data_IF_805332386186
#
_entry.id   IF_805332386186
#
_cell.length_a   1.000
_cell.length_b   1.000
_cell.length_c   1.000
_cell.angle_alpha   90.00
_cell.angle_beta   90.00
_cell.angle_gamma   90.00
#
_symmetry.space_group_name_H-M   'P 1'
#
loop_
_entity.id
_entity.type
_entity.pdbx_description
1 polymer ?
#
# COMPACT_ATOMS: atom_id res chain seq x y z
N UNK A 1 -0.95 -37.18 -26.90
CA UNK A 1 -2.11 -35.54 -25.95
C UNK A 1 -2.67 -36.07 -25.33
N UNK A 2 -1.64 -35.86 -24.12
CA UNK A 2 -1.55 -35.22 -22.28
C UNK A 2 -0.33 -34.87 -22.11
N UNK A 3 -0.20 -33.51 -21.89
CA UNK A 3 1.32 -32.98 -21.10
C UNK A 3 0.48 -32.16 -19.82
N UNK A 4 0.21 -33.00 -18.39
CA UNK A 4 0.77 -32.22 -17.36
C UNK A 4 0.64 -30.97 -16.85
N UNK A 5 -0.60 -30.44 -16.85
CA UNK A 5 0.06 -28.62 -16.10
C UNK A 5 0.42 -28.93 -15.09
N UNK A 6 1.28 -29.74 -14.88
CA UNK A 6 2.20 -29.11 -13.23
C UNK A 6 1.84 -27.68 -12.91
N UNK A 7 1.27 -27.35 -12.46
CA UNK A 7 1.33 -25.79 -12.03
C UNK A 7 2.36 -26.18 -10.82
N UNK A 8 3.25 -25.66 -10.70
CA UNK A 8 4.24 -25.46 -10.12
C UNK A 8 4.02 -23.88 -9.52
N UNK A 9 2.89 -23.76 -8.59
CA UNK A 9 2.89 -22.24 -7.83
C UNK A 9 4.26 -22.08 -7.72
N UNK A 10 5.13 -21.42 -8.42
CA UNK A 10 6.71 -21.20 -8.35
C UNK A 10 6.85 -20.34 -7.22
N UNK A 11 7.55 -20.47 -5.86
CA UNK A 11 8.01 -19.31 -5.36
C UNK A 11 8.64 -18.02 -6.25
N UNK A 12 7.87 -16.97 -6.40
CA UNK A 12 8.42 -16.00 -7.44
C UNK A 12 9.58 -15.56 -6.66
N UNK A 13 10.24 -15.56 -7.71
CA UNK A 13 11.92 -14.76 -6.86
C UNK A 13 11.18 -13.33 -6.31
N UNK A 14 12.04 -12.72 -5.67
CA UNK A 14 12.08 -11.15 -4.85
C UNK A 14 11.73 -10.61 -5.94
N UNK A 15 13.23 -10.82 -7.28
CA UNK A 15 12.92 -9.82 -8.28
C UNK A 15 11.57 -9.88 -9.39
N UNK A 16 11.26 -11.31 -9.62
CA UNK A 16 9.71 -11.15 -10.59
C UNK A 16 8.65 -10.70 -9.94
N UNK A 17 8.62 -10.65 -8.54
CA UNK A 17 7.62 -10.15 -7.66
C UNK A 17 7.41 -9.10 -7.70
N UNK A 18 8.39 -7.97 -7.63
CA UNK A 18 8.93 -6.47 -7.90
C UNK A 18 8.51 -5.85 -9.31
N UNK A 19 8.64 -6.77 -9.98
CA UNK A 19 8.82 -5.87 -11.45
C UNK A 19 7.41 -6.74 -11.84
N UNK A 20 6.65 -7.52 -11.73
CA UNK A 20 5.27 -7.81 -11.35
C UNK A 20 4.38 -6.89 -11.09
N UNK A 21 4.54 -5.93 -9.33
CA UNK A 21 4.17 -4.55 -8.95
C UNK A 21 4.52 -3.37 -10.11
N UNK A 22 5.54 -3.71 -10.53
CA UNK A 22 5.83 -2.32 -11.23
C UNK A 22 5.12 -2.41 -12.37
N UNK A 23 5.28 -3.61 -13.19
CA UNK A 23 4.23 -3.87 -14.35
C UNK A 23 2.90 -3.23 -14.09
N UNK A 24 2.27 -3.65 -13.03
CA UNK A 24 0.86 -3.35 -12.71
C UNK A 24 0.53 -2.34 -12.59
N UNK A 25 1.32 -1.18 -11.99
CA UNK A 25 1.65 0.04 -11.50
C UNK A 25 1.93 0.85 -12.96
N UNK A 26 2.72 0.51 -13.77
CA UNK A 26 3.37 1.16 -14.32
C UNK A 26 2.03 2.42 -15.32
N UNK A 27 1.03 1.62 -15.69
CA UNK A 27 0.17 2.58 -16.70
C UNK A 27 0.20 4.16 -15.47
N UNK A 28 0.26 3.88 -14.20
CA UNK A 28 -0.54 5.06 -13.42
C UNK A 28 0.76 6.14 -13.32
N UNK A 29 2.16 5.15 -13.17
CA UNK A 29 2.86 6.27 -13.18
C UNK A 29 3.66 7.42 -13.73
N UNK A 30 3.96 8.63 -13.72
CA UNK A 30 5.02 9.46 -14.67
C UNK A 30 6.54 9.17 -14.79
N UNK A 31 6.32 9.92 -15.85
CA UNK A 31 7.82 9.95 -16.08
C UNK A 31 9.12 10.72 -14.87
N UNK A 32 9.85 8.80 -14.35
CA UNK A 32 10.63 9.56 -13.25
C UNK A 32 10.12 8.79 -11.99
N UNK A 33 8.76 8.54 -12.14
CA UNK A 33 8.15 8.08 -11.12
C UNK A 33 8.32 6.21 -10.43
N UNK A 34 8.81 5.81 -9.41
CA UNK A 34 8.89 4.22 -9.15
C UNK A 34 8.50 4.65 -8.29
N UNK A 35 7.59 2.64 -8.39
CA UNK A 35 7.44 2.71 -6.42
C UNK A 35 8.66 2.21 -6.24
N UNK A 36 8.71 2.34 -4.44
CA UNK A 36 9.61 2.26 -3.92
C UNK A 36 9.29 0.93 -2.44
N UNK A 37 7.96 0.71 -2.43
CA UNK A 37 7.29 -0.06 -0.94
C UNK A 37 5.44 -0.26 -1.69
N UNK A 38 5.04 -1.70 -1.60
CA UNK A 38 3.78 -2.27 -1.30
C UNK A 38 3.72 -2.51 -0.71
N UNK A 39 2.44 -2.53 0.28
CA UNK A 39 2.20 -3.05 1.61
C UNK A 39 0.43 -3.11 1.26
N UNK A 40 0.37 -4.79 1.24
CA UNK A 40 -0.65 -5.36 0.82
C UNK A 40 -1.80 -5.56 2.17
N UNK A 41 -2.58 -4.81 2.64
CA UNK A 41 -3.76 -4.42 3.75
C UNK A 41 -4.81 -6.22 2.81
N UNK A 42 -5.67 -5.98 3.31
CA UNK A 42 -7.06 -7.30 2.98
C UNK A 42 -7.71 -7.15 1.80
N UNK A 43 -8.23 -6.07 1.64
CA UNK A 43 -8.97 -5.62 0.15
C UNK A 43 -8.27 -4.03 -0.67
N UNK A 44 -6.55 -3.78 0.24
CA UNK A 44 -6.48 -2.56 0.49
C UNK A 44 -4.96 -2.69 -0.02
N UNK A 45 -4.34 -1.40 -0.76
CA UNK A 45 -3.16 -1.38 -0.83
C UNK A 45 -2.62 0.11 -0.92
N UNK A 46 -1.52 0.10 0.26
CA UNK A 46 -0.68 0.89 0.08
C UNK A 46 0.25 1.18 -0.47
N UNK A 47 1.01 2.15 -1.74
CA UNK A 47 1.65 1.98 -2.63
C UNK A 47 2.36 3.49 -2.44
N UNK A 48 4.05 3.39 -1.98
CA UNK A 48 4.75 4.32 -1.66
C UNK A 48 5.32 4.74 -3.54
N UNK A 49 5.63 5.55 -3.89
CA UNK A 49 6.36 6.13 -4.95
C UNK A 49 7.56 6.83 -4.58
N UNK A 50 8.30 7.36 -5.24
CA UNK A 50 9.36 8.52 -5.20
C UNK A 50 8.87 9.64 -5.05
N UNK A 51 7.34 9.84 -5.34
CA UNK A 51 6.58 11.01 -5.34
C UNK A 51 5.26 11.28 -4.62
N UNK A 52 4.60 10.66 -4.57
CA UNK A 52 3.63 10.11 -3.76
C UNK A 52 2.90 9.29 -3.02
N UNK A 53 2.45 8.59 -2.76
CA UNK A 53 1.50 7.60 -1.92
C UNK A 53 -0.05 7.61 -2.85
N UNK A 54 0.38 6.22 -3.43
CA UNK A 54 -1.02 5.77 -4.50
C UNK A 54 -2.17 4.43 -3.01
N UNK A 55 -3.29 5.14 -2.48
CA UNK A 55 -4.31 4.41 -1.98
C UNK A 55 -5.14 3.51 -2.95
N UNK A 56 -5.00 1.94 -2.66
CA UNK A 56 -6.13 1.16 -4.08
C UNK A 56 -6.60 0.83 -2.92
N UNK A 57 -8.42 0.95 -3.35
CA UNK A 57 -8.92 -0.42 -2.32
C UNK A 57 -9.05 -0.95 -3.97
N UNK A 58 -9.72 -2.14 -3.75
CA UNK A 58 -10.07 -3.36 -4.46
C UNK A 58 -11.18 -3.74 -3.92
N UNK A 59 -12.40 -3.81 -4.85
CA UNK A 59 -13.39 -4.09 -4.47
C UNK A 59 -13.91 -5.82 -4.67
N UNK A 60 -14.37 -6.33 -3.39
CA UNK A 60 -14.46 -7.48 -3.23
C UNK A 60 -14.27 -8.24 -4.33
N UNK A 61 -15.45 -8.02 -5.26
CA UNK A 61 -15.35 -9.03 -6.73
C UNK A 61 -13.63 -9.07 -7.21
N UNK A 62 -12.64 -8.25 -6.62
CA UNK A 62 -11.33 -8.12 -7.56
C UNK A 62 -11.33 -7.46 -8.91
N UNK A 63 -12.64 -7.14 -9.56
CA UNK A 63 -12.83 -6.80 -10.75
C UNK A 63 -12.89 -4.92 -10.75
N UNK A 64 -12.41 -4.41 -10.10
CA UNK A 64 -13.21 -2.80 -10.21
C UNK A 64 -11.90 -2.24 -8.58
N UNK A 65 -10.96 -1.38 -9.05
CA UNK A 65 -10.24 -0.64 -7.90
C UNK A 65 -10.32 0.58 -7.86
N UNK A 66 -10.62 1.29 -6.74
CA UNK A 66 -10.40 2.65 -7.30
C UNK A 66 -8.84 3.13 -6.76
N UNK A 67 -8.35 4.10 -7.41
CA UNK A 67 -6.78 4.67 -6.46
C UNK A 67 -7.03 5.78 -6.71
N UNK A 68 -6.36 6.25 -5.10
CA UNK A 68 -6.77 7.75 -4.87
C UNK A 68 -4.84 8.31 -4.40
N UNK A 69 -4.42 9.36 -5.23
CA UNK A 69 -3.42 9.78 -5.08
C UNK A 69 -2.87 10.51 -4.09
N UNK A 70 -1.85 10.41 -3.26
CA UNK A 70 -1.84 11.29 -2.13
C UNK A 70 -0.46 12.28 -2.22
N UNK A 71 -0.15 13.32 -2.73
CA UNK A 71 0.91 13.52 -2.74
C UNK A 71 1.79 13.60 -1.28
N UNK A 72 3.18 13.64 -1.16
CA UNK A 72 3.82 13.38 0.42
C UNK A 72 3.28 14.88 1.19
N UNK A 73 3.66 16.11 -0.17
CA UNK A 73 3.25 17.48 0.96
C UNK A 73 2.36 17.93 0.95
N UNK A 74 1.36 16.88 0.60
CA UNK A 74 -0.59 17.52 1.23
C UNK A 74 -0.63 16.52 2.61
N UNK A 75 0.17 15.60 3.01
CA UNK A 75 -0.21 14.98 4.38
C UNK A 75 0.32 16.05 5.34
N UNK A 76 -0.80 16.29 6.14
CA UNK A 76 -0.52 17.12 7.19
C UNK A 76 -0.60 16.43 8.76
N UNK A 77 -1.08 15.56 8.65
CA UNK A 77 -0.64 14.47 9.97
C UNK A 77 -0.79 13.10 9.49
N UNK A 78 -0.07 12.15 10.64
CA UNK A 78 -0.68 11.06 10.39
C UNK A 78 -0.51 10.74 11.61
N UNK A 79 -1.21 9.27 12.22
CA UNK A 79 -1.30 8.90 13.92
C UNK A 79 -1.74 7.38 13.30
N UNK A 80 -0.73 6.43 14.28
CA UNK A 80 -1.46 4.88 14.63
C UNK A 80 -2.11 5.22 15.73
N UNK A 81 -3.09 4.35 15.92
CA UNK A 81 -3.65 3.93 17.11
C UNK A 81 -3.84 2.64 17.20
N UNK A 82 -3.70 1.94 18.44
CA UNK A 82 -3.44 0.88 18.88
C UNK A 82 -5.32 0.35 19.36
N UNK A 83 -5.82 -0.84 19.17
CA UNK A 83 -6.53 -1.13 19.65
C UNK A 83 -7.00 -1.50 20.96
N UNK A 84 -6.12 -1.87 21.40
CA UNK A 84 -6.54 -2.51 23.25
C UNK A 84 -5.03 -3.48 23.66
N UNK A 85 -5.11 -3.57 25.14
CA UNK A 85 -3.77 -4.64 25.72
C UNK A 85 -3.20 -5.54 25.19
N UNK A 86 -3.71 -6.48 23.96
CA UNK A 86 -3.24 -7.15 23.60
C UNK A 86 -2.51 -6.49 22.02
N UNK A 87 -3.22 -5.62 21.56
CA UNK A 87 -2.13 -5.54 20.39
C UNK A 87 -2.13 -5.46 19.33
N UNK A 88 -3.20 -6.50 18.62
CA UNK A 88 -3.26 -7.72 17.87
C UNK A 88 -3.79 -6.21 16.40
N UNK A 89 -4.27 -5.42 16.33
CA UNK A 89 -4.65 -4.48 15.56
C UNK A 89 -4.40 -3.21 15.78
N UNK A 90 -4.25 -2.54 14.08
CA UNK A 90 -3.67 -0.93 14.08
C UNK A 90 -4.56 -0.23 13.20
N UNK A 91 -4.74 0.86 13.74
CA UNK A 91 -4.94 1.80 12.48
C UNK A 91 -4.57 3.10 12.68
N UNK A 92 -4.12 3.24 10.99
CA UNK A 92 -3.73 4.17 10.96
C UNK A 92 -4.03 5.38 10.17
N UNK A 93 -4.50 6.61 10.27
CA UNK A 93 -4.77 7.71 10.14
C UNK A 93 -3.96 8.79 9.37
N UNK A 94 -4.55 9.25 8.14
CA UNK A 94 -3.64 10.22 7.67
C UNK A 94 -4.82 10.85 6.90
N UNK A 95 -4.11 12.21 7.43
CA UNK A 95 -4.88 13.63 6.97
C UNK A 95 -4.02 14.24 6.19
N UNK A 96 -4.93 14.83 5.02
CA UNK A 96 -4.93 15.77 3.87
C UNK A 96 -5.10 16.96 4.04
N UNK A 97 -4.49 18.17 3.88
CA UNK A 97 -4.65 19.46 3.91
C UNK A 97 -6.28 19.78 3.43
N UNK A 98 -6.92 20.35 4.12
CA UNK A 98 -8.09 21.03 4.12
C UNK A 98 -9.11 19.59 4.37
N UNK A 99 -8.93 18.55 4.65
CA UNK A 99 -9.47 18.04 4.80
C UNK A 99 -10.20 17.44 6.21
N UNK A 100 -10.72 17.89 6.63
CA UNK A 100 -11.39 17.72 8.75
C UNK A 100 -10.97 16.00 8.99
N UNK A 101 -11.44 14.89 8.09
CA UNK A 101 -11.56 13.64 8.10
C UNK A 101 -10.32 12.84 7.88
N UNK A 102 -9.84 12.35 8.88
CA UNK A 102 -8.33 11.45 8.27
C UNK A 102 -9.32 10.61 7.14
N UNK A 103 -8.24 9.53 5.95
CA UNK A 103 -8.08 8.41 5.83
C UNK A 103 -7.73 7.51 6.94
N UNK A 104 -8.16 6.32 6.73
CA UNK A 104 -8.19 5.05 7.45
C UNK A 104 -7.91 3.64 7.25
N UNK A 105 -6.90 3.14 7.57
CA UNK A 105 -6.35 1.68 7.35
C UNK A 105 -6.37 1.18 8.26
N UNK A 106 -6.89 0.08 8.42
CA UNK A 106 -6.64 -0.92 9.08
C UNK A 106 -6.16 -2.03 9.35
N UNK A 107 -5.18 -2.49 9.78
CA UNK A 107 -3.64 -3.44 10.11
C UNK A 107 -4.50 -4.56 11.15
N UNK A 108 -4.49 -5.82 10.69
CA UNK A 108 -4.53 -7.07 11.31
C UNK A 108 -3.14 -8.02 11.85
N UNK A 109 -3.45 -8.54 12.79
CA UNK A 109 -2.24 -9.12 13.42
C UNK A 109 -0.77 -9.59 12.58
N UNK A 110 -0.69 -9.22 11.63
CA UNK A 110 0.45 -9.94 10.38
C UNK A 110 0.74 -8.72 10.04
N UNK A 111 0.19 -7.30 10.21
CA UNK A 111 0.49 -6.19 8.88
C UNK A 111 1.60 -5.43 9.52
N UNK A 112 2.64 -4.88 8.82
CA UNK A 112 3.64 -3.77 8.90
C UNK A 112 3.17 -2.44 9.47
N UNK A 113 2.03 -2.51 9.94
CA UNK A 113 1.71 -0.56 10.31
C UNK A 113 3.57 -0.25 10.84
N UNK A 114 3.92 -0.74 11.64
CA UNK A 114 5.22 0.41 11.97
C UNK A 114 6.18 0.53 10.65
N UNK A 115 6.15 -0.20 9.75
CA UNK A 115 7.19 0.19 8.56
C UNK A 115 5.92 1.15 7.64
N UNK A 116 5.02 1.01 7.54
CA UNK A 116 4.25 2.24 7.07
C UNK A 116 4.20 3.83 7.39
N UNK A 117 4.35 3.56 8.97
CA UNK A 117 4.21 4.63 9.49
C UNK A 117 6.10 5.38 9.22
N UNK A 118 6.75 4.49 9.68
CA UNK A 118 8.45 4.51 9.30
C UNK A 118 8.41 5.37 7.69
N UNK A 119 7.79 5.10 6.93
CA UNK A 119 8.00 5.22 5.79
C UNK A 119 7.27 6.74 5.30
N UNK A 120 6.40 6.51 5.71
CA UNK A 120 5.42 8.00 5.81
C UNK A 120 5.74 9.12 6.43
N UNK A 121 6.36 8.89 7.80
CA UNK A 121 8.07 9.39 8.53
C UNK A 121 8.58 10.23 7.85
N UNK A 122 9.43 9.01 6.74
CA UNK A 122 10.56 9.85 6.07
C UNK A 122 10.33 10.38 4.59
N UNK A 123 9.02 10.66 3.96
CA UNK A 123 8.31 10.98 3.18
C UNK A 123 7.69 12.42 3.13
N UNK A 124 7.39 12.51 4.72
CA UNK A 124 6.99 13.54 5.19
C UNK A 124 7.56 14.73 5.68
N UNK A 125 8.60 14.41 6.46
CA UNK A 125 9.31 15.06 7.21
C UNK A 125 10.91 15.40 6.46
N UNK A 126 11.59 14.49 5.48
CA UNK A 126 12.61 14.73 5.07
C UNK A 126 12.44 15.51 4.29
#
# INVERSE_FOLDING_TARGET
MEGLIGGQMGLLSMQELVDNIRKEYAPLLVDGEDVTKVFRLHNEMIVFTNKRLILVDQAVTGKKAAYITVPYSQISAFAKVSTGLLDLEAKLKIWIHGNPKPIVKEFKKDSNVNEVYQLLSQVTLG
#
